data_IF_731436831645
#
_entry.id   IF_731436831645
#
_cell.length_a   1.000
_cell.length_b   1.000
_cell.length_c   1.000
_cell.angle_alpha   90.00
_cell.angle_beta   90.00
_cell.angle_gamma   90.00
#
_symmetry.space_group_name_H-M   'P 1'
#
loop_
_entity.id
_entity.type
_entity.pdbx_description
1 polymer ?
#
# COMPACT_ATOMS: atom_id res chain seq x y z
N UNK A 1 51.22 -23.46 -34.69
CA UNK A 1 49.95 -23.46 -34.49
C UNK A 1 50.01 -22.08 -33.60
N UNK A 2 49.16 -21.36 -34.22
CA UNK A 2 48.78 -19.30 -33.26
C UNK A 2 47.79 -20.43 -32.12
N UNK A 3 48.13 -19.88 -31.30
CA UNK A 3 47.12 -20.37 -29.66
C UNK A 3 46.46 -19.50 -30.23
N UNK A 4 45.12 -20.01 -30.34
CA UNK A 4 43.53 -18.88 -31.05
C UNK A 4 42.88 -18.87 -29.37
N UNK A 5 42.60 -17.56 -28.96
CA UNK A 5 42.18 -17.41 -27.81
C UNK A 5 43.21 -16.85 -26.47
N UNK A 6 42.63 -16.11 -26.37
CA UNK A 6 43.49 -15.36 -25.09
C UNK A 6 42.72 -16.16 -23.73
N UNK A 7 44.33 -16.49 -22.86
CA UNK A 7 43.98 -17.57 -21.98
C UNK A 7 45.19 -17.32 -20.93
N UNK A 8 45.05 -16.11 -20.80
CA UNK A 8 45.68 -15.56 -19.83
C UNK A 8 46.28 -16.04 -18.48
N UNK A 9 45.77 -17.24 -18.10
CA UNK A 9 45.47 -17.79 -16.79
C UNK A 9 45.96 -19.32 -16.63
N UNK A 10 46.08 -20.00 -17.73
CA UNK A 10 46.54 -20.67 -18.58
C UNK A 10 45.93 -22.11 -18.04
N UNK A 11 44.15 -21.96 -17.40
CA UNK A 11 43.69 -22.95 -16.95
C UNK A 11 42.99 -23.71 -17.79
N UNK A 12 43.20 -23.74 -19.13
CA UNK A 12 42.61 -24.22 -20.34
C UNK A 12 41.11 -24.08 -20.28
N UNK A 13 40.55 -23.22 -19.97
CA UNK A 13 39.07 -23.26 -20.22
C UNK A 13 38.63 -22.13 -21.27
N UNK A 14 37.33 -21.43 -21.82
CA UNK A 14 37.29 -20.45 -22.45
C UNK A 14 36.81 -19.04 -22.07
N UNK A 15 37.94 -18.24 -21.95
CA UNK A 15 37.30 -17.11 -21.62
C UNK A 15 35.61 -16.89 -22.38
N UNK A 16 35.07 -16.71 -21.62
CA UNK A 16 33.60 -16.19 -22.49
C UNK A 16 33.94 -15.07 -22.62
N UNK A 17 32.80 -14.07 -23.04
CA UNK A 17 33.14 -12.81 -23.68
C UNK A 17 32.50 -11.32 -22.08
N UNK A 18 32.50 -12.62 -21.13
CA UNK A 18 32.25 -11.41 -19.79
C UNK A 18 33.67 -11.09 -19.07
N UNK A 19 34.60 -12.36 -19.63
CA UNK A 19 36.10 -12.38 -18.41
C UNK A 19 36.06 -12.37 -17.41
N UNK A 20 35.13 -13.58 -16.75
CA UNK A 20 34.90 -14.13 -15.14
C UNK A 20 35.37 -15.52 -15.06
N UNK A 21 37.05 -15.84 -14.77
CA UNK A 21 37.40 -16.80 -15.20
C UNK A 21 36.59 -17.93 -14.17
N UNK A 22 36.09 -18.82 -14.37
CA UNK A 22 35.54 -20.22 -13.72
C UNK A 22 35.04 -20.02 -12.13
N UNK A 23 34.23 -19.16 -11.73
CA UNK A 23 33.41 -18.51 -10.62
C UNK A 23 32.64 -17.53 -10.90
N UNK A 24 31.59 -18.37 -12.02
CA UNK A 24 30.18 -18.01 -12.35
C UNK A 24 29.52 -17.46 -10.88
N UNK A 25 29.02 -16.87 -11.22
CA UNK A 25 28.59 -15.77 -10.03
C UNK A 25 27.71 -17.27 -8.98
N UNK A 26 28.72 -17.52 -8.30
CA UNK A 26 27.62 -18.60 -6.94
C UNK A 26 27.87 -19.83 -7.30
N UNK A 27 28.75 -20.30 -8.34
CA UNK A 27 28.55 -21.82 -8.53
C UNK A 27 29.30 -22.80 -7.56
N UNK A 28 28.79 -23.13 -6.32
CA UNK A 28 28.79 -24.66 -5.74
C UNK A 28 27.83 -25.52 -6.99
N UNK A 29 27.94 -26.27 -7.23
CA UNK A 29 27.41 -27.18 -8.55
C UNK A 29 26.29 -27.64 -8.03
N UNK A 30 25.49 -26.88 -8.74
CA UNK A 30 23.89 -27.25 -8.39
C UNK A 30 22.66 -26.02 -8.60
N UNK A 31 23.92 -24.89 -7.50
CA UNK A 31 23.26 -24.11 -7.09
C UNK A 31 23.29 -22.35 -7.91
N UNK A 32 23.44 -22.48 -9.02
CA UNK A 32 23.73 -21.19 -9.66
C UNK A 32 22.28 -19.91 -9.35
N UNK A 33 22.79 -18.89 -9.25
CA UNK A 33 21.92 -17.81 -8.74
C UNK A 33 21.07 -17.57 -10.04
N UNK A 34 20.08 -18.13 -10.32
CA UNK A 34 19.21 -17.60 -11.96
C UNK A 34 18.66 -16.24 -11.88
N UNK A 35 18.91 -15.41 -12.25
CA UNK A 35 18.56 -14.27 -12.25
C UNK A 35 17.47 -14.87 -13.76
N UNK A 36 16.09 -14.22 -13.34
CA UNK A 36 15.11 -14.40 -14.61
C UNK A 36 15.70 -13.12 -15.50
N UNK A 37 15.12 -13.69 -17.27
CA UNK A 37 15.97 -13.02 -17.79
C UNK A 37 14.67 -11.63 -18.30
N UNK A 38 13.57 -11.62 -17.62
CA UNK A 38 12.67 -10.54 -17.74
C UNK A 38 12.47 -9.81 -16.46
N UNK A 39 13.57 -9.75 -15.94
CA UNK A 39 13.75 -8.82 -14.63
C UNK A 39 13.40 -6.99 -15.16
N UNK A 40 12.73 -6.26 -14.90
CA UNK A 40 12.34 -4.96 -14.58
C UNK A 40 13.05 -3.80 -13.30
N UNK A 41 13.30 -2.87 -14.19
CA UNK A 41 13.85 -2.08 -13.35
C UNK A 41 12.35 -1.52 -12.09
N UNK A 42 13.42 -1.47 -10.64
CA UNK A 42 12.30 -1.49 -9.44
C UNK A 42 12.11 -3.36 -8.90
N UNK A 43 12.40 -4.15 -9.60
CA UNK A 43 12.20 -5.62 -8.82
C UNK A 43 12.97 -5.52 -7.51
N UNK A 44 12.46 -6.25 -6.69
CA UNK A 44 13.55 -6.83 -5.33
C UNK A 44 13.95 -8.08 -5.73
N UNK A 45 14.56 -8.95 -5.31
CA UNK A 45 14.78 -10.59 -4.90
C UNK A 45 15.01 -10.74 -3.44
N UNK A 46 14.07 -11.67 -2.58
CA UNK A 46 13.98 -11.84 -1.17
C UNK A 46 13.72 -13.58 -1.44
N UNK A 47 14.50 -14.76 -0.15
CA UNK A 47 14.38 -15.47 -0.16
C UNK A 47 12.94 -16.14 0.83
N UNK A 48 12.38 -16.86 -0.20
CA UNK A 48 10.98 -17.42 0.14
C UNK A 48 10.88 -18.33 1.58
N UNK A 49 9.71 -18.67 2.03
CA UNK A 49 9.53 -19.59 2.96
C UNK A 49 10.32 -21.06 2.35
N UNK A 50 10.83 -21.72 1.56
CA UNK A 50 11.24 -22.60 1.22
C UNK A 50 12.87 -22.62 0.62
N UNK A 51 13.41 -21.57 1.28
CA UNK A 51 14.59 -21.00 0.52
C UNK A 51 15.62 -20.76 -0.56
N UNK A 52 14.30 -20.44 -1.95
CA UNK A 52 14.24 -19.85 -2.70
C UNK A 52 14.43 -18.57 -2.83
N UNK A 53 15.26 -18.55 -3.73
CA UNK A 53 15.46 -16.49 -4.18
C UNK A 53 13.81 -16.54 -5.02
N UNK A 54 13.25 -15.54 -5.15
CA UNK A 54 12.01 -15.30 -6.20
C UNK A 54 12.31 -13.52 -5.99
N UNK A 55 11.73 -13.55 -7.10
CA UNK A 55 10.89 -12.16 -7.47
C UNK A 55 10.33 -11.48 -6.90
N UNK A 56 9.91 -10.27 -6.20
CA UNK A 56 8.87 -9.47 -5.81
C UNK A 56 8.90 -8.58 -7.02
N UNK A 57 8.15 -8.26 -7.69
CA UNK A 57 7.99 -7.42 -9.18
C UNK A 57 7.80 -5.50 -8.48
N UNK A 58 8.53 -5.05 -8.75
CA UNK A 58 8.37 -3.51 -8.86
C UNK A 58 7.13 -3.09 -8.10
N UNK A 59 7.03 -2.48 -7.07
CA UNK A 59 5.87 -1.76 -6.59
C UNK A 59 5.17 -0.64 -7.26
N UNK A 60 3.75 -0.42 -6.94
CA UNK A 60 3.38 0.89 -7.26
C UNK A 60 4.30 2.47 -6.75
N UNK A 61 4.10 3.93 -7.41
CA UNK A 61 4.00 5.11 -6.14
C UNK A 61 3.61 5.02 -5.02
N UNK A 62 4.12 5.14 -4.27
CA UNK A 62 4.32 5.30 -2.90
C UNK A 62 3.92 3.74 -1.99
N UNK A 63 3.82 2.90 -2.43
CA UNK A 63 4.30 1.56 -1.62
C UNK A 63 5.31 1.67 -1.16
N UNK A 64 5.97 0.82 0.52
CA UNK A 64 6.48 0.61 0.25
C UNK A 64 6.58 -0.81 0.99
N UNK A 65 8.00 -1.58 1.19
CA UNK A 65 8.72 -2.70 1.56
C UNK A 65 8.58 -3.12 2.72
N UNK A 66 7.32 -4.14 3.02
CA UNK A 66 6.90 -4.58 4.69
C UNK A 66 7.22 -5.93 4.44
N UNK A 67 8.35 -6.26 5.77
CA UNK A 67 7.94 -7.82 6.42
C UNK A 67 7.00 -8.23 6.94
N UNK A 68 6.44 -9.35 7.17
CA UNK A 68 5.35 -9.79 7.11
C UNK A 68 5.54 -10.68 8.47
N UNK A 69 6.56 -10.52 9.05
CA UNK A 69 6.70 -11.32 10.45
C UNK A 69 8.20 -12.43 10.16
N UNK A 70 8.58 -13.28 10.89
CA UNK A 70 9.37 -14.02 10.21
C UNK A 70 8.79 -15.43 10.06
N UNK A 71 9.48 -15.72 8.97
CA UNK A 71 9.24 -16.84 8.04
C UNK A 71 8.21 -16.27 6.93
N UNK A 72 7.56 -14.99 6.82
CA UNK A 72 6.83 -14.37 5.95
C UNK A 72 7.08 -13.90 4.68
N UNK A 73 6.66 -14.15 4.00
CA UNK A 73 7.71 -13.48 2.33
C UNK A 73 7.07 -12.04 2.91
N UNK A 74 8.13 -10.56 2.06
CA UNK A 74 8.17 -9.27 2.28
C UNK A 74 6.74 -8.91 1.21
N UNK A 75 6.36 -7.97 1.28
CA UNK A 75 4.90 -7.75 0.62
C UNK A 75 5.24 -6.04 0.36
N UNK A 76 4.97 -5.50 -1.17
CA UNK A 76 4.58 -4.17 -1.34
C UNK A 76 3.13 -3.75 -0.26
N UNK A 77 3.58 -2.78 0.84
CA UNK A 77 2.48 -2.47 1.31
C UNK A 77 1.85 -0.48 1.34
N UNK A 78 0.64 -0.66 1.21
CA UNK A 78 0.61 0.79 1.04
C UNK A 78 0.83 1.71 2.43
N UNK A 79 1.19 2.85 3.03
CA UNK A 79 1.95 3.42 3.58
C UNK A 79 0.86 3.68 5.04
N UNK A 80 0.75 3.07 5.83
CA UNK A 80 -0.59 3.49 7.12
C UNK A 80 -0.49 4.06 7.77
N UNK A 81 -1.52 4.97 7.19
CA UNK A 81 -2.13 6.58 7.79
C UNK A 81 -1.86 7.58 7.15
N UNK A 82 -1.46 7.68 5.97
CA UNK A 82 -1.36 9.02 5.29
C UNK A 82 -2.98 9.89 5.29
N UNK A 83 -3.11 10.50 5.35
CA UNK A 83 -4.35 11.58 4.88
C UNK A 83 -4.83 11.56 3.39
N UNK A 84 -5.95 10.84 2.32
CA UNK A 84 -5.95 11.52 1.29
C UNK A 84 -7.48 12.67 1.43
N UNK A 85 -7.72 13.17 0.37
CA UNK A 85 -8.69 14.45 0.24
C UNK A 85 -9.31 13.94 -0.80
N UNK A 86 -11.06 13.93 -0.49
CA UNK A 86 -11.80 13.95 -1.66
C UNK A 86 -12.77 15.24 -1.24
N UNK A 87 -13.26 15.23 -2.20
CA UNK A 87 -14.27 16.47 -2.86
C UNK A 87 -15.46 15.68 -2.99
N UNK A 88 -16.69 15.37 -2.50
CA UNK A 88 -18.10 14.78 -3.04
C UNK A 88 -18.94 15.82 -2.93
N UNK A 89 -20.47 15.64 -3.47
CA UNK A 89 -21.46 16.18 -3.59
C UNK A 89 -23.20 15.43 -3.76
N UNK A 90 -22.26 14.32 -3.08
CA UNK A 90 -23.65 12.90 -3.28
C UNK A 90 -22.91 12.50 -2.20
N UNK A 91 -24.04 11.29 -1.87
CA UNK A 91 -23.94 10.07 -1.20
C UNK A 91 -22.38 9.03 -1.47
N UNK A 92 -21.12 8.92 -0.34
CA UNK A 92 -19.97 8.34 -0.50
C UNK A 92 -19.97 7.81 0.59
N UNK A 93 -19.12 6.77 0.08
CA UNK A 93 -18.69 5.96 1.66
C UNK A 93 -17.16 5.94 1.63
N UNK A 94 -16.68 6.61 2.78
CA UNK A 94 -15.17 6.67 3.01
C UNK A 94 -14.43 5.59 3.30
N UNK A 95 -12.68 5.84 2.84
CA UNK A 95 -11.78 4.94 2.99
C UNK A 95 -11.30 5.42 4.37
N UNK A 96 -10.62 4.29 5.14
CA UNK A 96 -9.64 4.68 6.48
C UNK A 96 -8.82 5.88 5.76
N UNK A 97 -8.70 6.83 6.55
CA UNK A 97 -7.84 7.86 6.71
C UNK A 97 -7.83 8.99 5.03
N UNK A 98 -9.31 9.07 5.17
CA UNK A 98 -9.86 9.84 4.00
C UNK A 98 -10.59 11.28 4.90
N UNK A 99 -10.01 12.88 3.97
CA UNK A 99 -10.58 13.69 4.35
C UNK A 99 -11.75 13.87 3.40
N UNK A 100 -13.14 13.83 4.26
CA UNK A 100 -13.89 14.46 3.15
C UNK A 100 -14.69 15.47 3.42
N UNK A 101 -14.10 16.50 1.85
CA UNK A 101 -15.03 17.67 2.05
C UNK A 101 -16.05 17.52 1.20
N UNK A 102 -17.70 18.13 1.69
CA UNK A 102 -18.68 17.62 1.31
C UNK A 102 -19.53 18.98 1.05
N UNK A 103 -20.20 19.05 -0.03
CA UNK A 103 -20.61 20.17 -0.76
C UNK A 103 -22.16 19.49 -0.71
N UNK A 104 -23.15 19.78 0.14
CA UNK A 104 -24.34 19.48 0.81
C UNK A 104 -25.41 20.55 -0.70
N UNK A 105 -24.88 21.42 -0.90
CA UNK A 105 -25.71 22.49 -1.88
C UNK A 105 -26.79 21.72 -2.07
N UNK A 106 -26.29 20.57 -2.82
CA UNK A 106 -27.59 20.01 -4.44
C UNK A 106 -28.39 19.31 -3.44
N UNK A 107 -28.22 19.27 -1.95
CA UNK A 107 -29.48 18.34 -1.15
C UNK A 107 -28.47 17.47 0.19
N UNK A 108 -29.49 17.30 1.03
CA UNK A 108 -28.75 16.46 2.89
C UNK A 108 -27.65 15.20 1.52
N UNK A 109 -26.81 15.29 2.22
CA UNK A 109 -25.94 13.99 1.74
C UNK A 109 -25.26 13.33 3.23
N UNK A 110 -25.21 11.97 2.67
CA UNK A 110 -24.91 11.15 3.96
C UNK A 110 -23.53 10.44 3.54
N UNK A 111 -22.43 10.56 4.35
CA UNK A 111 -21.02 9.68 4.30
C UNK A 111 -21.28 8.73 5.19
N UNK A 112 -21.21 7.36 4.76
CA UNK A 112 -20.98 6.51 5.30
C UNK A 112 -19.41 6.38 6.01
N UNK A 113 -19.01 5.79 7.00
CA UNK A 113 -17.78 5.63 7.76
C UNK A 113 -17.47 4.03 7.06
N UNK A 114 -15.89 3.54 6.88
CA UNK A 114 -15.74 2.03 6.65
C UNK A 114 -15.93 1.31 7.42
N UNK A 115 -16.27 -0.16 6.87
CA UNK A 115 -16.27 -0.81 8.42
C UNK A 115 -15.03 -0.69 9.37
N UNK A 116 -15.12 -0.78 10.52
CA UNK A 116 -14.61 -0.69 11.42
C UNK A 116 -13.21 -1.51 11.77
N UNK A 117 -11.83 -0.77 11.99
CA UNK A 117 -10.69 -1.72 12.27
C UNK A 117 -9.91 -0.13 13.45
N UNK A 118 -9.49 -1.44 14.26
CA UNK A 118 -8.81 -0.73 15.56
C UNK A 118 -7.99 0.48 14.74
N UNK A 119 -7.94 1.89 14.83
CA UNK A 119 -7.21 3.01 14.70
C UNK A 119 -7.72 3.57 13.42
N UNK A 120 -9.06 2.92 12.91
CA UNK A 120 -9.36 3.31 11.14
C UNK A 120 -9.97 4.78 11.65
N UNK A 121 -9.76 5.56 10.85
CA UNK A 121 -10.31 7.24 11.35
C UNK A 121 -10.52 7.84 9.50
N UNK A 122 -11.67 8.84 9.83
CA UNK A 122 -12.51 9.58 9.00
C UNK A 122 -12.32 10.21 9.48
N UNK A 123 -12.42 12.15 8.08
CA UNK A 123 -12.44 13.42 8.45
C UNK A 123 -13.85 13.69 7.87
N UNK A 124 -14.45 14.49 8.53
CA UNK A 124 -15.74 14.95 7.22
C UNK A 124 -15.79 16.37 7.56
N UNK A 125 -15.79 17.17 6.67
CA UNK A 125 -15.88 18.81 7.11
C UNK A 125 -17.26 19.49 5.91
N UNK A 126 -18.20 19.97 6.12
CA UNK A 126 -18.99 20.35 5.54
C UNK A 126 -18.54 21.81 4.95
N UNK A 127 -18.49 21.88 3.72
CA UNK A 127 -17.88 23.16 2.76
C UNK A 127 -18.85 23.77 1.55
N UNK A 128 -19.64 23.89 2.00
CA UNK A 128 -21.22 24.46 1.65
C UNK A 128 -22.19 25.31 2.90
N UNK A 129 -22.56 26.49 2.39
CA UNK A 129 -23.45 27.21 3.66
C UNK A 129 -24.57 26.80 3.26
N UNK A 130 -25.51 26.21 2.77
CA UNK A 130 -26.88 25.61 2.52
C UNK A 130 -26.71 24.91 3.79
N UNK A 131 -28.46 24.87 4.73
CA UNK A 131 -28.85 24.55 4.94
C UNK A 131 -29.08 22.96 5.32
N UNK A 132 -28.74 22.22 4.01
CA UNK A 132 -28.68 20.86 3.75
C UNK A 132 -27.65 20.62 4.73
N UNK A 133 -28.24 19.45 5.10
CA UNK A 133 -27.17 18.60 6.61
C UNK A 133 -26.38 17.62 5.50
N UNK A 134 -25.15 17.03 6.56
CA UNK A 134 -24.14 16.14 5.67
C UNK A 134 -23.96 15.37 7.29
N UNK A 135 -24.83 14.09 6.95
CA UNK A 135 -25.40 13.01 7.69
C UNK A 135 -24.18 11.97 8.09
N UNK A 136 -23.41 11.58 8.97
CA UNK A 136 -22.14 10.58 8.91
C UNK A 136 -22.83 9.23 9.79
N UNK A 137 -23.14 8.32 8.92
CA UNK A 137 -23.20 7.06 9.35
C UNK A 137 -22.55 5.88 9.12
N UNK A 138 -22.54 5.38 10.19
CA UNK A 138 -21.36 3.73 10.35
C UNK A 138 -21.68 2.81 9.43
N UNK A 139 -20.99 1.71 9.30
CA UNK A 139 -21.19 0.96 8.01
C UNK A 139 -22.24 -0.03 8.04
N UNK A 140 -22.62 -0.13 9.17
CA UNK A 140 -23.84 -1.46 9.65
C UNK A 140 -24.29 -0.91 10.57
N UNK A 141 -24.01 -2.04 11.85
CA UNK A 141 -24.53 -1.60 13.22
C UNK A 141 -23.95 -1.05 14.76
N UNK A 142 -22.75 -0.31 14.12
CA UNK A 142 -21.85 0.37 15.04
C UNK A 142 -22.47 1.98 15.43
N UNK A 143 -21.87 2.10 16.61
CA UNK A 143 -22.45 3.40 16.59
C UNK A 143 -21.41 4.25 16.84
N UNK A 144 -21.35 5.44 16.68
CA UNK A 144 -20.74 6.82 17.05
C UNK A 144 -21.28 7.37 18.35
N UNK A 145 -20.05 7.66 19.12
CA UNK A 145 -20.31 8.46 20.74
C UNK A 145 -21.80 7.21 21.34
N UNK A 146 -22.04 6.27 20.82
CA UNK A 146 -23.27 6.06 20.88
C UNK A 146 -24.71 5.94 20.43
N UNK A 147 -24.33 6.81 19.29
CA UNK A 147 -25.55 7.29 18.53
C UNK A 147 -25.52 6.52 17.19
N UNK A 148 -26.87 6.28 16.28
CA UNK A 148 -26.75 5.87 15.21
C UNK A 148 -26.08 6.38 13.89
N UNK A 149 -25.93 7.38 14.00
CA UNK A 149 -25.61 8.71 12.99
C UNK A 149 -25.16 9.85 13.81
N UNK A 150 -24.27 10.74 12.72
CA UNK A 150 -24.14 12.14 13.82
C UNK A 150 -24.39 13.11 12.60
N UNK A 151 -24.35 14.14 12.24
CA UNK A 151 -24.92 14.73 11.49
C UNK A 151 -24.53 16.55 11.50
N UNK A 152 -23.73 16.98 10.64
CA UNK A 152 -23.10 18.35 10.68
C UNK A 152 -23.99 19.15 9.82
N UNK A 153 -24.32 20.53 10.28
CA UNK A 153 -25.21 21.39 10.06
C UNK A 153 -24.96 22.52 9.19
N UNK A 154 -23.44 23.07 10.00
CA UNK A 154 -22.99 24.43 9.96
C UNK A 154 -21.55 24.30 8.71
N UNK A 155 -21.74 25.16 7.99
CA UNK A 155 -20.71 25.14 7.11
C UNK A 155 -19.30 25.72 8.07
N UNK A 156 -18.22 24.56 7.54
CA UNK A 156 -16.43 24.34 8.36
C UNK A 156 -16.72 23.96 8.83
N UNK A 157 -17.89 22.84 9.45
CA UNK A 157 -18.08 22.55 11.14
C UNK A 157 -17.25 20.95 10.50
N UNK A 158 -16.25 20.50 11.04
CA UNK A 158 -15.35 19.57 10.95
C UNK A 158 -15.28 18.30 12.17
N UNK A 159 -15.17 17.09 11.90
CA UNK A 159 -14.98 16.48 13.03
C UNK A 159 -14.27 15.35 12.47
N UNK A 160 -13.48 14.54 13.14
CA UNK A 160 -12.55 13.30 13.18
C UNK A 160 -13.60 12.07 13.59
N UNK A 161 -13.45 11.31 12.88
CA UNK A 161 -14.15 9.99 13.40
C UNK A 161 -13.16 8.80 13.37
N UNK A 162 -12.78 8.39 14.85
CA UNK A 162 -11.74 7.22 14.87
C UNK A 162 -12.86 5.88 15.78
N UNK A 163 -12.04 5.00 15.16
CA UNK A 163 -12.45 3.49 15.26
C UNK A 163 -11.93 2.66 16.82
N UNK A 164 -12.02 2.16 17.77
CA UNK A 164 -11.42 1.31 18.18
C UNK A 164 -11.31 -0.24 17.73
N UNK A 165 -12.53 -0.45 17.01
CA UNK A 165 -12.22 -1.56 16.00
C UNK A 165 -13.83 -2.48 16.05
N UNK A 166 -14.66 -1.51 16.83
CA UNK A 166 -16.16 -1.70 16.99
C UNK A 166 -17.03 -0.45 16.55
N UNK A 167 -16.89 0.37 17.75
CA UNK A 167 -17.63 1.84 16.85
C UNK A 167 -16.53 2.46 17.04
N UNK A 168 -17.19 4.22 16.69
CA UNK A 168 -16.61 5.08 16.14
C UNK A 168 -16.91 6.37 17.41
N UNK A 169 -16.05 6.95 17.09
CA UNK A 169 -15.70 8.33 18.27
C UNK A 169 -15.60 9.62 17.92
N UNK A 170 -15.96 10.46 18.20
CA UNK A 170 -15.87 11.87 17.65
C UNK A 170 -14.55 12.29 18.48
N UNK A 171 -13.84 13.37 17.59
CA UNK A 171 -12.59 14.27 18.17
C UNK A 171 -12.86 15.49 17.96
#
# INVERSE_FOLDING_TARGET
>A
MTKPTYDANEDNLVDDSDKVDGADAGTAANNVFKIPSDIAQGDIFYVDGTGNVVRLAAGSAGQFLQTQGAGANPTWASPPGGWTVKSVSANYTAADGEIVLVDASGGAVTITLPSPSAGARVRVKKTDSSTNTVTISPNATETIDGASSHTISKQYETYEYVSDGTNWFIF
#
